data_IF_938762023166
#
_entry.id   IF_938762023166
#
_cell.length_a   1.000
_cell.length_b   1.000
_cell.length_c   1.000
_cell.angle_alpha   90.00
_cell.angle_beta   90.00
_cell.angle_gamma   90.00
#
_symmetry.space_group_name_H-M   'P 1'
#
loop_
_entity.id
_entity.type
_entity.pdbx_description
1 polymer ?
#
# COMPACT_ATOMS: atom_id res chain seq x y z
N UNK A 1 23.81 21.11 50.49
CA UNK A 1 23.27 20.46 49.82
C UNK A 1 23.25 20.21 48.43
N UNK A 2 23.33 19.17 48.51
CA UNK A 2 23.88 18.47 46.67
C UNK A 2 22.64 18.41 46.24
N UNK A 3 22.00 19.23 45.09
CA UNK A 3 21.00 18.44 44.46
C UNK A 3 21.42 18.16 43.86
N UNK A 4 21.17 16.12 43.47
CA UNK A 4 21.14 15.56 42.52
C UNK A 4 19.68 15.72 41.57
N UNK A 5 19.83 16.31 39.63
CA UNK A 5 18.90 16.40 38.99
C UNK A 5 18.79 14.53 38.45
N UNK A 6 17.77 14.32 38.85
CA UNK A 6 17.34 13.48 38.05
C UNK A 6 16.55 13.39 36.64
N UNK A 7 17.47 13.13 35.97
CA UNK A 7 17.38 13.18 34.34
C UNK A 7 15.82 12.11 34.02
N UNK A 8 15.16 12.11 34.03
CA UNK A 8 13.97 11.46 33.58
C UNK A 8 14.00 11.47 32.03
N UNK A 9 14.51 10.42 31.16
CA UNK A 9 14.22 10.50 30.08
C UNK A 9 12.85 9.65 29.37
N UNK A 10 11.76 10.36 28.96
CA UNK A 10 10.85 10.11 28.48
C UNK A 10 10.89 9.46 27.08
N UNK A 11 11.21 7.67 27.52
CA UNK A 11 10.91 7.12 26.36
C UNK A 11 10.21 7.76 24.88
N UNK A 12 10.60 8.14 23.82
CA UNK A 12 9.69 8.48 22.58
C UNK A 12 9.02 6.75 22.28
N UNK A 13 7.63 6.70 22.28
CA UNK A 13 7.10 5.35 21.62
C UNK A 13 8.03 5.15 20.09
N UNK A 14 9.11 4.34 20.21
CA UNK A 14 9.68 3.90 18.55
C UNK A 14 8.10 3.31 18.13
N UNK A 15 7.48 3.95 17.47
CA UNK A 15 6.51 3.02 16.67
C UNK A 15 7.08 2.36 15.61
N UNK A 16 7.56 1.06 15.30
CA UNK A 16 7.53 -0.16 14.55
C UNK A 16 6.96 0.14 13.08
N UNK A 17 7.76 1.24 12.49
CA UNK A 17 7.57 1.19 11.27
C UNK A 17 7.61 0.02 10.23
N UNK A 18 6.69 -0.05 9.84
CA UNK A 18 5.76 -1.37 8.82
C UNK A 18 7.35 -1.51 7.88
N UNK A 19 7.55 -2.73 7.40
CA UNK A 19 8.94 -2.63 6.38
C UNK A 19 8.26 -2.28 5.28
N UNK A 20 8.96 -1.02 4.65
CA UNK A 20 8.31 -0.23 3.08
C UNK A 20 8.51 -1.62 1.80
N UNK A 21 7.74 -1.64 1.12
CA UNK A 21 7.25 -2.72 0.00
C UNK A 21 6.91 -1.73 -1.45
N UNK A 22 9.05 -1.15 -1.63
CA UNK A 22 8.51 -0.02 -2.59
C UNK A 22 8.58 -0.51 -4.10
N UNK A 23 8.64 -1.47 -4.49
CA UNK A 23 8.39 -2.47 -5.62
C UNK A 23 7.50 -3.80 -5.94
N UNK A 24 7.67 -4.09 -6.78
CA UNK A 24 6.85 -5.32 -7.31
C UNK A 24 7.94 -6.56 -6.31
N UNK A 25 6.87 -7.36 -5.64
CA UNK A 25 7.79 -8.04 -4.71
C UNK A 25 8.85 -7.89 -3.59
N UNK A 26 8.55 -6.64 -3.08
CA UNK A 26 9.45 -6.12 -2.07
C UNK A 26 10.98 -5.88 -2.35
N UNK A 27 11.44 -5.26 -1.45
CA UNK A 27 12.59 -4.76 -1.69
C UNK A 27 13.72 -5.42 -2.66
N UNK A 28 13.59 -6.77 -1.76
CA UNK A 28 14.46 -8.09 -2.59
C UNK A 28 13.97 -8.84 -3.92
N UNK A 29 13.02 -8.31 -4.43
CA UNK A 29 12.21 -9.44 -5.30
C UNK A 29 12.12 -10.52 -5.05
N UNK A 30 11.91 -10.68 -4.08
CA UNK A 30 11.85 -12.22 -3.35
C UNK A 30 9.63 -12.40 -3.46
N UNK A 31 9.22 -11.45 -3.06
CA UNK A 31 7.97 -11.84 -2.24
C UNK A 31 8.10 -11.85 -0.70
N UNK A 32 9.22 -11.63 -0.31
CA UNK A 32 9.30 -12.44 1.33
C UNK A 32 8.84 -10.95 1.92
N UNK A 33 8.37 -10.98 3.38
CA UNK A 33 8.71 -9.89 4.54
C UNK A 33 9.52 -10.41 5.64
N UNK A 34 10.53 -9.58 6.03
CA UNK A 34 11.45 -9.99 6.71
C UNK A 34 11.20 -10.16 8.42
N UNK A 35 10.07 -8.86 8.69
CA UNK A 35 9.99 -8.78 10.04
C UNK A 35 8.50 -9.27 10.60
N UNK A 36 7.92 -10.19 9.89
CA UNK A 36 6.67 -10.73 10.31
C UNK A 36 6.66 -12.11 11.24
N UNK A 37 6.47 -11.91 12.49
CA UNK A 37 6.05 -12.95 12.83
C UNK A 37 5.20 -14.16 12.57
N UNK A 38 5.66 -15.54 12.02
CA UNK A 38 4.62 -16.25 11.63
C UNK A 38 3.59 -16.59 13.26
N UNK A 39 2.17 -16.29 13.20
CA UNK A 39 1.80 -16.84 14.60
C UNK A 39 1.57 -18.62 14.28
N UNK A 40 1.90 -18.86 15.91
CA UNK A 40 2.05 -20.30 15.90
C UNK A 40 0.53 -21.31 15.37
N UNK A 41 -0.40 -20.66 15.70
CA UNK A 41 -1.72 -20.73 15.14
C UNK A 41 -2.33 -19.78 14.76
N UNK A 42 -3.11 -19.61 13.26
CA UNK A 42 -3.88 -18.35 12.67
C UNK A 42 -5.35 -18.65 13.28
N UNK A 43 -6.24 -17.45 13.05
CA UNK A 43 -7.48 -17.21 13.58
C UNK A 43 -8.09 -18.24 12.18
N UNK A 44 -9.45 -18.53 12.69
CA UNK A 44 -10.43 -19.11 11.72
C UNK A 44 -10.80 -18.38 10.71
N UNK A 45 -10.51 -16.69 11.12
CA UNK A 45 -10.55 -15.73 9.97
C UNK A 45 -10.02 -14.63 10.22
N UNK A 46 -9.69 -13.67 9.56
CA UNK A 46 -9.12 -12.46 9.39
C UNK A 46 -10.29 -11.51 9.56
N UNK A 47 -10.38 -10.31 10.50
CA UNK A 47 -11.22 -9.44 10.35
C UNK A 47 -10.65 -8.22 8.98
N UNK A 48 -11.08 -7.86 8.51
CA UNK A 48 -11.21 -7.19 7.82
C UNK A 48 -11.10 -5.77 7.89
N UNK A 49 -9.94 -4.90 7.98
CA UNK A 49 -9.54 -3.32 8.58
C UNK A 49 -10.33 -2.72 7.69
N UNK A 50 -10.41 -2.78 6.36
CA UNK A 50 -11.39 -1.71 5.25
C UNK A 50 -11.04 -2.08 3.68
N UNK A 51 -12.00 -1.72 3.42
CA UNK A 51 -11.67 -1.79 1.64
C UNK A 51 -12.34 -0.76 0.95
N UNK A 52 -11.53 -0.75 0.10
CA UNK A 52 -11.70 0.35 -1.11
C UNK A 52 -11.54 0.09 -2.66
N UNK A 53 -12.55 0.59 -3.12
CA UNK A 53 -12.56 0.70 -5.03
C UNK A 53 -11.31 1.76 -5.65
N UNK A 54 -10.35 0.76 -5.81
CA UNK A 54 -9.19 1.58 -6.40
C UNK A 54 -9.54 1.95 -8.11
N UNK A 55 -10.35 1.23 -8.29
CA UNK A 55 -10.38 1.42 -10.67
C UNK A 55 -10.16 0.29 -10.81
N UNK A 56 -9.54 -0.30 -12.16
CA UNK A 56 -9.25 -1.37 -13.01
C UNK A 56 -7.86 -1.12 -13.08
N UNK A 57 -7.39 -2.42 -12.87
CA UNK A 57 -6.03 -2.83 -13.35
C UNK A 57 -5.21 -3.87 -12.94
N UNK A 58 -3.76 -3.62 -13.33
CA UNK A 58 -3.26 -5.15 -12.72
C UNK A 58 -2.22 -4.53 -12.24
N UNK A 59 -1.79 -3.55 -11.51
CA UNK A 59 -0.66 -3.09 -10.75
C UNK A 59 -0.53 -3.85 -9.56
N UNK A 60 0.77 -3.84 -9.13
CA UNK A 60 0.49 -4.05 -7.32
C UNK A 60 0.69 -3.31 -6.89
N UNK A 61 -0.24 -3.12 -5.86
CA UNK A 61 0.48 -1.90 -4.55
C UNK A 61 1.30 -1.96 -4.30
N UNK A 62 2.38 -0.94 -3.72
CA UNK A 62 3.26 -0.70 -2.97
C UNK A 62 2.69 0.11 -1.92
N UNK A 63 3.36 -0.03 -0.89
CA UNK A 63 3.90 0.43 0.52
C UNK A 63 5.13 1.06 1.04
N UNK A 64 4.88 2.76 1.59
CA UNK A 64 6.42 3.20 1.41
C UNK A 64 5.88 4.39 2.55
N UNK A 65 6.60 4.06 4.56
CA UNK A 65 5.70 4.42 5.42
C UNK A 65 4.36 3.76 5.57
N UNK A 66 3.50 4.80 5.81
CA UNK A 66 1.87 5.29 6.02
C UNK A 66 1.35 5.36 4.68
N UNK A 67 2.09 5.06 4.06
CA UNK A 67 1.14 5.41 2.46
C UNK A 67 0.98 4.07 1.71
N UNK A 68 -0.28 4.34 1.07
CA UNK A 68 -0.01 2.79 0.03
C UNK A 68 -0.48 3.72 -1.07
N UNK A 69 0.39 3.21 -2.51
CA UNK A 69 0.18 3.75 -3.85
C UNK A 69 -0.43 2.45 -4.77
N UNK A 70 -1.05 3.08 -5.55
CA UNK A 70 -1.93 2.37 -6.37
C UNK A 70 -2.07 3.33 -8.07
N UNK A 71 -2.08 2.04 -9.03
CA UNK A 71 -2.05 2.97 -10.13
C UNK A 71 -3.15 1.99 -11.30
N UNK A 72 -4.22 3.16 -11.53
CA UNK A 72 -5.10 2.07 -11.81
C UNK A 72 -6.10 3.02 -13.03
N UNK A 73 -6.87 2.53 -13.39
CA UNK A 73 -7.91 3.45 -14.79
C UNK A 73 -9.29 3.78 -13.78
N UNK A 74 -9.68 4.43 -14.17
CA UNK A 74 -11.29 5.00 -13.68
C UNK A 74 -11.84 5.71 -14.54
N UNK A 75 -12.60 5.15 -15.53
CA UNK A 75 -12.99 5.63 -16.86
C UNK A 75 -12.33 5.88 -17.86
N UNK A 76 -12.31 7.12 -18.48
CA UNK A 76 -11.29 7.60 -19.74
C UNK A 76 -9.93 7.71 -18.73
N UNK A 77 -9.52 8.07 -17.40
CA UNK A 77 -8.39 8.66 -17.27
C UNK A 77 -7.41 7.48 -16.25
N UNK A 78 -5.91 7.57 -16.93
CA UNK A 78 -5.18 6.36 -15.67
C UNK A 78 -5.43 7.23 -14.55
N UNK A 79 -4.69 6.90 -13.59
CA UNK A 79 -4.99 7.52 -12.40
C UNK A 79 -3.99 6.69 -11.23
N UNK A 80 -2.93 7.60 -10.87
CA UNK A 80 -1.98 7.14 -9.43
C UNK A 80 -2.58 7.84 -7.99
N UNK A 81 -2.93 7.15 -6.67
CA UNK A 81 -3.66 7.46 -6.06
C UNK A 81 -2.20 6.93 -4.79
N UNK A 82 -2.43 7.63 -3.65
CA UNK A 82 -1.82 7.41 -2.43
C UNK A 82 -2.66 7.46 -1.49
N UNK A 83 -3.22 6.34 -0.88
CA UNK A 83 -3.76 5.90 0.05
C UNK A 83 -3.50 6.48 1.71
N UNK A 84 -3.95 6.28 2.89
CA UNK A 84 -3.48 6.17 4.26
C UNK A 84 -3.62 4.69 4.36
N UNK A 85 -2.65 3.75 4.42
CA UNK A 85 -2.57 2.72 4.47
C UNK A 85 -3.12 1.91 5.80
N UNK A 86 -3.63 2.70 6.94
CA UNK A 86 -4.67 2.34 8.22
C UNK A 86 -6.33 2.25 7.79
N UNK A 87 -6.34 3.19 7.03
CA UNK A 87 -7.65 3.56 6.67
C UNK A 87 -8.31 3.60 5.77
N UNK A 88 -7.48 3.38 4.32
CA UNK A 88 -7.49 3.37 3.04
C UNK A 88 -7.91 4.77 2.24
N UNK A 89 -8.34 5.72 3.18
CA UNK A 89 -8.74 6.66 2.79
C UNK A 89 -7.68 7.59 1.84
N UNK A 90 -8.00 8.52 0.84
CA UNK A 90 -6.95 9.20 0.10
C UNK A 90 -6.50 10.04 0.53
N UNK A 91 -5.02 10.38 0.56
CA UNK A 91 -4.05 11.03 0.76
C UNK A 91 -3.80 12.08 -0.65
N UNK A 92 -3.91 11.77 -2.05
CA UNK A 92 -3.97 12.64 -2.78
C UNK A 92 -3.94 11.49 -4.03
N UNK A 93 -4.32 12.36 -5.21
CA UNK A 93 -4.43 11.66 -6.90
C UNK A 93 -3.93 12.05 -7.96
N UNK A 94 -3.43 12.01 -8.67
CA UNK A 94 -2.91 12.47 -10.25
C UNK A 94 -3.63 11.54 -10.96
N UNK A 95 -4.07 12.44 -11.71
CA UNK A 95 -4.80 11.96 -13.17
C UNK A 95 -4.23 11.99 -14.91
N UNK A 96 -4.24 11.59 -15.45
CA UNK A 96 -4.14 11.81 -16.85
C UNK A 96 -5.40 11.20 -17.87
N UNK A 97 -5.96 11.59 -19.25
CA UNK A 97 -6.35 10.81 -19.71
C UNK A 97 -6.19 10.22 -20.21
N UNK A 98 -6.38 8.44 -20.64
CA UNK A 98 -5.96 7.19 -21.17
C UNK A 98 -7.46 6.68 -22.10
N UNK A 99 -7.61 7.06 -23.14
CA UNK A 99 -8.53 6.66 -23.72
C UNK A 99 -8.02 5.32 -24.24
N UNK A 100 -9.53 4.37 -23.86
CA UNK A 100 -8.85 2.90 -24.77
C UNK A 100 -10.10 2.45 -25.55
N UNK A 101 -9.99 2.10 -26.32
CA UNK A 101 -10.87 1.30 -27.31
C UNK A 101 -10.79 -0.39 -27.16
N UNK A 102 -11.71 -1.33 -27.05
CA UNK A 102 -11.59 -2.65 -27.00
C UNK A 102 -11.94 -3.33 -28.03
N UNK A 103 -10.62 -3.63 -28.42
CA UNK A 103 -10.55 -4.56 -29.55
C UNK A 103 -10.84 -6.20 -28.85
N UNK A 104 -10.83 -7.07 -29.84
CA UNK A 104 -11.49 -8.53 -30.26
C UNK A 104 -10.20 -9.03 -29.15
N UNK A 105 -9.03 -8.58 -29.74
CA UNK A 105 -7.95 -9.60 -29.20
C UNK A 105 -7.59 -9.01 -27.74
N UNK A 106 -8.38 -8.02 -27.29
CA UNK A 106 -7.52 -7.63 -25.47
C UNK A 106 -8.62 -7.79 -24.89
N UNK A 107 -10.01 -8.36 -25.58
CA UNK A 107 -11.21 -7.85 -24.34
C UNK A 107 -10.91 -9.11 -23.40
N UNK A 108 -10.55 -10.34 -23.14
CA UNK A 108 -9.89 -10.49 -21.93
C UNK A 108 -8.60 -10.76 -20.90
N UNK A 109 -8.36 -8.76 -21.55
CA UNK A 109 -7.19 -8.84 -20.26
C UNK A 109 -7.70 -7.35 -19.83
N UNK A 110 -9.31 -6.78 -20.70
CA UNK A 110 -9.68 -5.67 -19.79
C UNK A 110 -8.62 -4.57 -20.09
N UNK A 111 -8.87 -2.79 -19.48
CA UNK A 111 -8.52 -2.12 -20.01
C UNK A 111 -7.94 -1.45 -19.28
N UNK A 112 -7.96 -1.73 -17.99
CA UNK A 112 -6.82 -1.05 -16.97
C UNK A 112 -5.43 -1.58 -17.17
N UNK A 113 -4.13 -0.52 -16.13
CA UNK A 113 -3.22 -0.29 -16.89
C UNK A 113 -2.00 -2.12 -16.79
N UNK A 114 -1.48 -1.82 -17.52
CA UNK A 114 -0.66 -3.50 -17.28
C UNK A 114 0.91 -3.35 -16.53
N UNK A 115 0.83 -3.20 -15.52
CA UNK A 115 1.87 -2.25 -14.19
C UNK A 115 1.94 -3.54 -13.32
N UNK A 116 3.33 -3.87 -13.04
CA UNK A 116 3.77 -5.20 -12.36
C UNK A 116 4.30 -4.77 -11.06
#
# INVERSE_FOLDING_TARGET
MRFACALVVLGLPVSAAAQDWTQWRGVNRDGAVQSFEVPATWPTALAEQWTVDVGEGYASPILIGESLYMFSRQGEEEVMQALNAATGQTRWRSSYPASFEMIAATRRHGPGPKAT
#
